data_IF_824948965703
#
_entry.id   IF_824948965703
#
_cell.length_a   1.000
_cell.length_b   1.000
_cell.length_c   1.000
_cell.angle_alpha   90.00
_cell.angle_beta   90.00
_cell.angle_gamma   90.00
#
_symmetry.space_group_name_H-M   'P 1'
#
loop_
_entity.id
_entity.type
_entity.pdbx_description
1 polymer ?
#
# COMPACT_ATOMS: atom_id res chain seq x y z
N UNK A 1 -16.83 36.52 -59.69
CA UNK A 1 -15.93 34.87 -59.26
C UNK A 1 -14.41 35.06 -58.41
N UNK A 2 -15.36 33.43 -58.01
CA UNK A 2 -14.25 33.22 -56.59
C UNK A 2 -13.42 32.16 -57.11
N UNK A 3 -12.37 32.01 -57.28
CA UNK A 3 -11.45 30.55 -57.54
C UNK A 3 -11.34 30.47 -55.96
N UNK A 4 -12.03 29.13 -55.22
CA UNK A 4 -11.80 28.22 -54.27
C UNK A 4 -10.57 27.28 -54.25
N UNK A 5 -9.30 27.45 -54.05
CA UNK A 5 -7.94 26.14 -54.31
C UNK A 5 -8.06 25.45 -53.20
N UNK A 6 -8.50 23.83 -53.55
CA UNK A 6 -8.09 23.02 -52.52
C UNK A 6 -6.87 22.62 -52.34
N UNK A 7 -6.84 22.74 -51.04
CA UNK A 7 -5.14 21.82 -50.57
C UNK A 7 -5.22 20.49 -50.60
N UNK A 8 -4.74 19.50 -50.90
CA UNK A 8 -4.89 18.40 -50.89
C UNK A 8 -3.47 17.93 -49.73
N UNK A 9 -3.83 17.54 -48.36
CA UNK A 9 -2.90 17.03 -47.81
C UNK A 9 -2.83 15.48 -47.43
N UNK A 10 -1.56 14.84 -47.45
CA UNK A 10 -1.46 13.59 -47.92
C UNK A 10 -1.69 13.04 -46.62
N UNK A 11 -1.96 12.12 -46.38
CA UNK A 11 -2.23 11.25 -44.95
C UNK A 11 -1.62 9.86 -45.06
N UNK A 12 -0.15 10.70 -44.30
CA UNK A 12 0.79 9.51 -43.73
C UNK A 12 0.31 8.30 -42.83
N UNK A 13 0.21 7.64 -43.64
CA UNK A 13 -0.02 6.09 -42.87
C UNK A 13 0.81 5.88 -41.63
N UNK A 14 0.84 6.30 -40.20
CA UNK A 14 1.71 5.53 -39.81
C UNK A 14 1.96 3.87 -39.60
N UNK A 15 2.65 3.21 -39.80
CA UNK A 15 2.86 2.28 -39.66
C UNK A 15 2.98 1.82 -38.31
N UNK A 16 1.72 0.33 -37.66
CA UNK A 16 1.84 -0.38 -36.43
C UNK A 16 3.08 -0.48 -35.81
N UNK A 17 3.77 -0.16 -35.00
CA UNK A 17 5.10 -0.68 -34.40
C UNK A 17 4.59 -1.70 -33.44
N UNK A 18 4.84 -3.12 -34.01
CA UNK A 18 4.36 -4.39 -32.68
C UNK A 18 5.80 -4.44 -31.94
N UNK A 19 5.75 -3.55 -30.69
CA UNK A 19 6.52 -3.67 -30.36
C UNK A 19 5.94 -4.33 -28.78
N UNK A 20 5.45 -5.86 -29.00
CA UNK A 20 4.59 -6.52 -27.95
C UNK A 20 5.11 -7.53 -26.94
N UNK A 21 5.91 -6.40 -26.08
CA UNK A 21 6.95 -7.08 -24.89
C UNK A 21 6.15 -7.97 -23.96
N UNK A 22 6.37 -8.93 -24.25
CA UNK A 22 5.06 -10.03 -23.72
C UNK A 22 6.07 -10.35 -22.24
N UNK A 23 5.01 -9.54 -21.41
CA UNK A 23 4.88 -9.40 -19.89
C UNK A 23 5.54 -10.72 -19.44
N UNK A 24 6.63 -11.39 -19.05
CA UNK A 24 6.25 -12.43 -18.40
C UNK A 24 5.18 -12.27 -17.05
N UNK A 25 4.43 -13.58 -17.41
CA UNK A 25 3.58 -13.34 -16.00
C UNK A 25 3.78 -14.31 -15.20
N UNK A 26 4.05 -13.75 -13.98
CA UNK A 26 4.55 -14.16 -12.76
C UNK A 26 4.17 -15.27 -12.24
N UNK A 27 3.93 -16.32 -11.49
CA UNK A 27 3.34 -17.38 -10.97
C UNK A 27 2.97 -17.10 -9.50
N UNK A 28 1.54 -17.02 -9.10
CA UNK A 28 1.42 -16.85 -8.01
C UNK A 28 1.60 -17.62 -6.83
N UNK A 29 2.59 -17.35 -5.82
CA UNK A 29 2.69 -18.44 -4.39
C UNK A 29 2.08 -18.00 -3.69
N UNK A 30 1.92 -17.52 -3.20
CA UNK A 30 0.79 -17.66 -1.75
C UNK A 30 0.65 -15.98 -1.22
N UNK A 31 -0.25 -16.01 -0.23
CA UNK A 31 -0.86 -14.37 0.18
C UNK A 31 0.01 -14.82 2.08
N UNK A 32 0.29 -13.86 2.15
CA UNK A 32 0.84 -13.67 3.65
C UNK A 32 -0.42 -12.99 4.66
N UNK A 33 -0.16 -13.08 5.79
CA UNK A 33 -1.20 -12.04 6.63
C UNK A 33 -0.16 -11.26 7.52
N UNK A 34 -0.72 -10.61 8.30
CA UNK A 34 0.22 -9.55 9.16
C UNK A 34 0.79 -10.58 10.07
N UNK A 35 1.94 -10.84 10.95
CA UNK A 35 1.87 -10.59 11.77
C UNK A 35 1.87 -10.25 13.15
N UNK A 36 1.90 -8.46 12.69
CA UNK A 36 1.95 -8.03 13.56
C UNK A 36 0.98 -6.74 13.21
N UNK A 37 0.29 -6.02 13.21
CA UNK A 37 0.06 -4.84 13.64
C UNK A 37 0.07 -3.16 14.71
N UNK A 38 1.43 -2.50 14.08
CA UNK A 38 1.81 -1.71 15.43
C UNK A 38 1.64 -0.18 14.85
N UNK A 39 1.05 0.38 16.08
CA UNK A 39 0.40 1.65 15.59
C UNK A 39 1.35 2.61 16.59
N UNK A 40 1.84 3.48 15.95
CA UNK A 40 2.41 4.82 16.71
C UNK A 40 1.73 5.80 16.55
N UNK A 41 1.81 6.84 17.38
CA UNK A 41 1.12 8.38 17.19
C UNK A 41 2.00 9.48 17.62
N UNK A 42 2.28 10.62 17.25
CA UNK A 42 2.61 11.44 17.17
C UNK A 42 2.46 12.25 18.45
N UNK A 43 1.16 11.71 19.16
CA UNK A 43 0.70 12.57 20.23
C UNK A 43 1.28 11.88 21.46
N UNK A 44 1.48 10.33 20.88
CA UNK A 44 2.19 9.30 22.15
C UNK A 44 3.85 9.31 22.30
N UNK A 45 4.48 9.83 21.94
CA UNK A 45 5.51 10.13 21.21
C UNK A 45 6.73 8.72 21.47
N UNK A 46 7.22 8.62 22.77
CA UNK A 46 7.93 7.84 23.85
C UNK A 46 6.61 6.29 24.14
N UNK A 47 5.38 5.97 23.56
CA UNK A 47 3.93 5.12 23.85
C UNK A 47 5.07 4.30 23.19
N UNK A 48 5.33 3.06 23.78
CA UNK A 48 5.44 1.59 23.08
C UNK A 48 4.28 1.07 22.82
N UNK A 49 3.66 0.52 21.55
CA UNK A 49 2.85 -0.59 21.56
C UNK A 49 3.34 -1.46 20.99
N UNK A 50 2.51 -2.78 21.52
CA UNK A 50 2.66 -3.86 20.72
C UNK A 50 1.70 -3.77 19.69
N UNK A 51 1.38 -5.34 19.02
CA UNK A 51 0.49 -6.22 18.62
C UNK A 51 -0.86 -5.52 18.85
N UNK A 52 -2.08 -5.31 17.53
CA UNK A 52 -3.05 -5.06 17.51
C UNK A 52 -3.58 -6.01 16.75
N UNK A 53 -4.68 -5.77 16.19
CA UNK A 53 -5.61 -6.74 15.33
C UNK A 53 -6.63 -5.38 14.23
N UNK A 54 -5.72 -3.92 14.45
CA UNK A 54 -6.39 -3.07 13.84
C UNK A 54 -5.52 -2.44 13.01
N UNK A 55 -5.52 -1.96 11.71
CA UNK A 55 -4.62 -1.01 11.17
C UNK A 55 -5.38 0.21 11.43
N UNK A 56 -4.36 1.33 11.63
CA UNK A 56 -4.66 3.07 11.64
C UNK A 56 -3.63 3.76 10.85
N UNK A 57 -4.11 4.51 10.08
CA UNK A 57 -3.31 5.89 9.71
C UNK A 57 -3.83 7.01 9.78
N UNK A 58 -3.32 7.91 9.73
CA UNK A 58 -4.13 9.31 10.01
C UNK A 58 -3.04 10.38 9.79
N UNK A 59 -3.10 11.14 9.05
CA UNK A 59 -2.71 12.65 8.48
C UNK A 59 -3.24 14.02 8.49
N UNK A 60 -3.60 14.79 9.69
CA UNK A 60 -4.33 15.61 9.98
C UNK A 60 -3.98 16.79 9.07
N UNK A 61 -3.10 16.98 8.33
CA UNK A 61 -2.37 17.99 7.25
C UNK A 61 -1.25 18.41 7.97
N UNK A 62 -0.31 19.88 7.25
CA UNK A 62 0.69 20.80 7.73
C UNK A 62 0.63 21.42 8.96
N UNK A 63 1.41 21.27 9.79
CA UNK A 63 1.59 21.80 11.03
C UNK A 63 0.58 21.77 11.97
N UNK A 64 -0.17 20.45 12.01
CA UNK A 64 -0.66 19.25 12.93
C UNK A 64 0.46 17.85 13.59
N UNK A 65 -0.08 18.21 14.93
CA UNK A 65 0.86 17.13 15.80
C UNK A 65 0.40 15.61 15.63
N UNK A 66 -0.55 15.15 15.23
CA UNK A 66 -1.70 14.25 15.32
C UNK A 66 -1.76 13.05 14.04
N UNK A 67 -0.21 12.90 13.56
CA UNK A 67 0.07 12.42 12.74
C UNK A 67 0.15 10.40 13.60
N UNK A 68 -0.83 9.21 12.91
CA UNK A 68 -0.64 8.28 13.17
C UNK A 68 -0.18 7.50 12.21
N UNK A 69 0.91 6.49 12.90
CA UNK A 69 1.79 5.56 11.23
C UNK A 69 1.35 4.15 11.88
N UNK A 70 1.51 3.25 10.73
CA UNK A 70 1.24 1.51 10.81
C UNK A 70 2.64 0.99 10.38
N UNK A 71 3.44 0.50 11.54
CA UNK A 71 4.13 -0.33 11.26
C UNK A 71 3.42 -2.05 11.17
N UNK A 72 3.81 -2.89 9.72
CA UNK A 72 3.22 -3.87 9.25
C UNK A 72 3.99 -5.08 9.79
N UNK A 73 4.32 -6.25 9.74
CA UNK A 73 5.36 -7.03 9.74
C UNK A 73 4.99 -8.55 8.86
N UNK A 74 5.65 -9.21 7.97
CA UNK A 74 5.05 -10.66 7.57
C UNK A 74 6.12 -11.11 7.29
N UNK A 75 6.01 -12.33 8.31
CA UNK A 75 7.26 -13.45 8.06
C UNK A 75 6.66 -14.32 6.72
N UNK A 76 7.76 -14.20 5.93
CA UNK A 76 8.02 -14.72 4.72
C UNK A 76 8.78 -16.36 4.86
N UNK A 77 8.13 -17.13 4.17
CA UNK A 77 8.74 -18.58 4.38
C UNK A 77 9.95 -18.71 3.13
N UNK A 78 11.09 -19.82 3.64
CA UNK A 78 12.43 -19.92 3.16
C UNK A 78 11.84 -20.17 1.66
N UNK A 79 10.77 -20.92 1.67
CA UNK A 79 10.38 -21.50 0.71
C UNK A 79 9.81 -20.25 -0.44
N UNK A 80 9.35 -19.13 -0.49
CA UNK A 80 8.39 -18.18 -0.77
C UNK A 80 8.99 -18.03 -1.97
N UNK A 81 8.15 -16.74 -2.63
CA UNK A 81 8.60 -16.70 -4.29
C UNK A 81 9.29 -15.63 -4.19
N UNK A 82 10.62 -15.13 -4.98
CA UNK A 82 11.29 -14.40 -5.14
C UNK A 82 10.47 -12.93 -5.49
N UNK A 83 9.53 -12.46 -5.64
CA UNK A 83 9.22 -11.10 -5.47
C UNK A 83 8.18 -11.23 -4.75
N UNK A 84 7.53 -10.42 -4.04
CA UNK A 84 6.78 -9.63 -3.10
C UNK A 84 5.73 -8.21 -3.46
N UNK A 85 4.83 -8.38 -3.20
CA UNK A 85 4.04 -7.34 -3.47
C UNK A 85 2.94 -6.88 -2.13
N UNK A 86 2.74 -5.72 -1.90
CA UNK A 86 1.28 -5.24 -1.01
C UNK A 86 0.35 -5.30 -1.91
N UNK A 87 -0.45 -6.14 -1.23
CA UNK A 87 -2.35 -6.16 -1.46
C UNK A 87 -2.78 -5.42 -0.10
N UNK A 88 -3.86 -4.62 -0.81
CA UNK A 88 -4.68 -4.36 0.42
C UNK A 88 -6.34 -4.60 0.07
N UNK A 89 -7.13 -4.83 0.97
CA UNK A 89 -8.77 -5.08 0.19
C UNK A 89 -9.63 -4.36 1.78
N UNK A 90 -11.01 -3.97 1.23
CA UNK A 90 -11.65 -3.75 2.30
C UNK A 90 -12.82 -4.26 1.97
N UNK A 91 -13.58 -5.05 2.68
CA UNK A 91 -15.07 -6.17 3.00
C UNK A 91 -15.74 -5.04 2.24
N UNK A 92 -17.22 -5.58 1.88
CA UNK A 92 -18.55 -4.33 1.67
C UNK A 92 -18.57 -3.94 3.84
N UNK A 93 -18.59 -3.00 3.22
CA UNK A 93 -18.66 -2.57 5.06
C UNK A 93 -20.22 -2.59 5.22
N UNK A 94 -20.36 -3.22 6.51
CA UNK A 94 -21.01 -4.47 7.51
C UNK A 94 -21.21 -3.90 8.81
N UNK A 95 -22.47 -2.77 9.36
CA UNK A 95 -22.30 -1.93 10.36
C UNK A 95 -22.57 -3.03 11.55
N UNK A 96 -22.06 -3.09 12.91
CA UNK A 96 -21.13 -3.73 13.56
C UNK A 96 -20.67 -5.53 13.81
N UNK A 97 -19.86 -5.33 12.37
CA UNK A 97 -19.66 -7.07 11.77
C UNK A 97 -18.19 -6.42 11.43
N UNK A 98 -18.05 -5.19 10.06
CA UNK A 98 -16.92 -5.09 9.20
C UNK A 98 -17.37 -3.33 8.76
N UNK A 99 -16.78 -3.26 9.75
CA UNK A 99 -17.00 -1.48 10.18
C UNK A 99 -15.57 -0.98 9.52
N UNK A 100 -15.16 -0.18 8.78
CA UNK A 100 -13.82 0.26 8.64
C UNK A 100 -14.20 1.79 8.24
N UNK A 101 -13.23 2.84 8.28
CA UNK A 101 -13.19 3.64 7.74
C UNK A 101 -12.21 4.63 6.96
N UNK A 102 -12.53 5.37 5.49
CA UNK A 102 -11.49 5.80 4.45
C UNK A 102 -12.10 6.99 4.45
N UNK A 103 -11.20 7.77 4.53
CA UNK A 103 -11.61 9.78 5.10
C UNK A 103 -10.83 10.46 4.02
N UNK A 104 -10.71 11.24 3.01
CA UNK A 104 -9.69 12.10 2.42
C UNK A 104 -9.58 11.18 1.31
N UNK A 105 -7.97 11.60 0.84
CA UNK A 105 -7.98 10.92 -1.00
C UNK A 105 -7.96 9.31 -0.93
N UNK A 106 -8.27 8.56 0.42
CA UNK A 106 -7.69 7.61 0.57
C UNK A 106 -6.42 6.90 -0.23
N UNK A 107 -5.92 7.59 -0.40
CA UNK A 107 -4.14 7.12 -0.28
C UNK A 107 -3.00 6.64 0.75
N UNK A 108 -2.40 5.78 0.82
CA UNK A 108 -1.22 5.24 1.53
C UNK A 108 0.18 4.72 0.68
N UNK A 109 1.24 5.35 1.67
CA UNK A 109 2.11 4.88 0.94
C UNK A 109 3.15 4.29 2.10
N UNK A 110 3.91 3.41 1.52
CA UNK A 110 4.17 1.72 2.17
C UNK A 110 5.61 1.63 1.56
N UNK A 111 6.35 2.30 2.74
CA UNK A 111 7.97 1.93 2.76
C UNK A 111 7.96 0.81 3.31
N UNK A 112 9.46 0.28 2.58
CA UNK A 112 10.21 -0.87 3.32
C UNK A 112 11.27 -0.01 4.25
N UNK A 113 11.62 -0.64 5.27
CA UNK A 113 12.42 -0.63 6.07
C UNK A 113 13.99 -1.30 6.17
N UNK A 114 14.76 0.02 6.72
CA UNK A 114 16.14 0.00 6.78
C UNK A 114 16.77 -0.77 7.58
N UNK A 115 15.90 -0.81 8.92
CA UNK A 115 16.55 -1.89 10.18
C UNK A 115 15.39 -2.69 10.34
N UNK A 116 15.34 -3.71 11.05
CA UNK A 116 14.43 -4.48 11.41
C UNK A 116 13.58 -3.77 12.50
N UNK A 117 11.88 -4.28 12.22
CA UNK A 117 10.88 -3.49 13.44
C UNK A 117 11.03 -4.65 14.74
N UNK A 118 10.87 -4.37 15.75
CA UNK A 118 11.21 -5.02 17.10
C UNK A 118 9.97 -4.81 17.38
N UNK A 119 8.85 -5.67 18.01
CA UNK A 119 7.79 -5.38 18.46
C UNK A 119 7.71 -5.34 19.72
N UNK A 120 6.66 -4.43 20.12
CA UNK A 120 6.85 -3.81 21.64
C UNK A 120 7.61 -2.60 21.90
N UNK A 121 8.81 -2.47 20.97
CA UNK A 121 10.11 -2.03 21.46
C UNK A 121 9.92 -0.21 20.47
N UNK A 122 9.43 -0.50 19.45
CA UNK A 122 9.18 0.85 18.45
C UNK A 122 8.09 2.01 19.12
N UNK A 123 8.62 2.87 19.06
CA UNK A 123 7.53 4.37 19.55
C UNK A 123 7.98 5.23 18.44
N UNK A 124 7.17 6.76 18.83
CA UNK A 124 7.13 7.71 16.76
C UNK A 124 8.54 8.46 17.43
N UNK A 125 9.27 8.38 18.38
CA UNK A 125 10.60 8.93 18.79
C UNK A 125 11.67 7.92 17.93
N UNK A 126 12.15 6.85 18.30
CA UNK A 126 12.68 5.72 17.75
C UNK A 126 12.22 4.66 16.99
N UNK A 127 11.35 5.01 15.52
CA UNK A 127 10.86 4.19 14.72
C UNK A 127 12.15 4.18 13.87
N UNK A 128 12.01 2.70 13.32
CA UNK A 128 12.79 2.73 11.97
C UNK A 128 13.22 3.21 11.05
N UNK A 129 14.74 3.57 10.63
CA UNK A 129 14.49 4.21 9.34
C UNK A 129 13.71 3.56 8.08
N UNK A 130 12.98 4.75 7.18
CA UNK A 130 12.64 4.35 6.03
C UNK A 130 14.03 3.73 4.81
N UNK A 131 13.40 2.87 3.68
CA UNK A 131 14.42 3.31 2.59
C UNK A 131 13.73 4.51 1.88
N UNK A 132 14.44 4.95 1.11
CA UNK A 132 14.33 6.23 0.07
C UNK A 132 13.53 5.73 -0.35
N UNK A 133 12.45 6.71 -1.20
CA UNK A 133 11.01 6.01 -2.03
C UNK A 133 9.95 4.98 -1.27
N UNK A 134 8.75 5.68 -1.09
CA UNK A 134 8.01 4.46 -1.31
C UNK A 134 8.08 3.29 -2.32
N UNK A 135 7.53 1.90 -1.55
CA UNK A 135 7.85 0.74 -2.22
C UNK A 135 6.39 0.46 -2.96
N UNK A 136 5.47 0.84 -2.41
CA UNK A 136 4.19 0.78 -2.98
C UNK A 136 3.27 1.87 -2.64
N UNK A 137 2.57 2.14 -3.59
CA UNK A 137 1.29 3.40 -3.44
C UNK A 137 -0.23 2.66 -3.05
N UNK A 138 -0.99 2.49 -2.21
CA UNK A 138 -2.25 2.23 -2.04
C UNK A 138 -3.19 3.05 -2.64
N UNK A 139 -4.26 3.17 -3.74
CA UNK A 139 -5.26 3.86 -3.70
C UNK A 139 -6.61 3.16 -3.28
N UNK A 140 -7.16 3.17 -2.51
CA UNK A 140 -8.70 2.59 -1.80
C UNK A 140 -9.35 3.17 -2.53
N UNK A 141 -10.38 2.80 -3.29
CA UNK A 141 -11.73 2.68 -3.61
C UNK A 141 -13.01 3.51 -2.39
N UNK A 142 -13.19 4.72 -2.67
CA UNK A 142 -14.26 5.24 -2.11
C UNK A 142 -15.50 4.73 -2.09
N UNK A 143 -16.40 4.64 -0.79
CA UNK A 143 -18.01 4.45 -0.34
C UNK A 143 -17.68 3.21 0.29
N UNK A 144 -19.49 2.81 0.20
CA UNK A 144 -19.56 1.43 1.27
C UNK A 144 -19.40 0.46 0.93
N UNK A 145 -18.73 0.07 -0.64
CA UNK A 145 -18.71 -1.22 -0.63
C UNK A 145 -17.41 -2.20 -0.87
N UNK A 146 -16.20 -1.31 -0.14
CA UNK A 146 -14.71 -1.20 -0.36
C UNK A 146 -14.50 -1.83 -1.60
N UNK A 147 -13.79 -3.12 -0.91
CA UNK A 147 -12.89 -3.68 -2.77
C UNK A 147 -11.74 -3.87 -2.53
N UNK A 148 -11.27 -4.58 -3.50
CA UNK A 148 -9.65 -4.15 -3.74
C UNK A 148 -9.03 -2.91 -4.01
N UNK A 149 -8.04 -2.95 -3.64
CA UNK A 149 -6.97 -1.50 -3.52
C UNK A 149 -6.14 -1.37 -5.02
N UNK A 150 -6.49 -0.05 -5.65
CA UNK A 150 -5.17 -0.55 -6.30
C UNK A 150 -3.72 -0.09 -5.91
N UNK A 151 -2.68 -1.00 -5.90
CA UNK A 151 -1.60 -1.12 -5.64
C UNK A 151 -0.46 -0.88 -6.67
N UNK A 152 0.16 0.57 -6.60
CA UNK A 152 1.10 0.69 -7.40
C UNK A 152 2.50 0.21 -6.85
N UNK A 153 3.66 0.47 -7.96
CA UNK A 153 4.83 -0.08 -7.50
C UNK A 153 5.82 -1.33 -7.74
N UNK A 154 6.36 -1.37 -8.37
CA UNK A 154 7.52 -2.32 -8.42
C UNK A 154 7.14 -3.31 -7.28
N UNK A 155 7.64 -5.00 -7.70
CA UNK A 155 7.91 -6.01 -6.83
C UNK A 155 8.65 -5.88 -6.42
N UNK A 156 8.76 -6.22 -4.71
CA UNK A 156 10.36 -5.64 -4.49
C UNK A 156 10.79 -7.48 -3.90
N UNK A 157 12.32 -7.86 -3.84
CA UNK A 157 12.96 -8.72 -3.62
C UNK A 157 12.21 -9.65 -2.06
N UNK A 158 11.91 -10.73 -2.05
CA UNK A 158 11.09 -11.12 -0.90
C UNK A 158 11.92 -11.43 -0.11
N UNK A 159 12.12 -10.95 1.38
CA UNK A 159 13.12 -12.06 2.27
C UNK A 159 13.09 -13.16 2.82
N UNK A 160 13.53 -14.45 2.07
CA UNK A 160 12.53 -15.31 2.56
C UNK A 160 13.63 -15.84 3.42
N UNK A 161 12.98 -16.57 4.63
CA UNK A 161 13.08 -17.04 5.79
C UNK A 161 13.13 -16.19 6.83
N UNK A 162 12.83 -14.90 6.25
CA UNK A 162 13.19 -13.77 7.21
C UNK A 162 11.57 -12.56 7.80
N UNK A 163 11.49 -11.97 8.20
CA UNK A 163 10.42 -11.16 8.52
C UNK A 163 10.96 -9.83 7.58
N UNK A 164 9.38 -9.36 6.81
CA UNK A 164 9.43 -8.46 5.57
C UNK A 164 8.48 -6.77 6.27
N UNK A 165 9.21 -6.00 7.00
CA UNK A 165 8.70 -5.18 7.79
C UNK A 165 8.10 -3.87 6.95
N UNK A 166 7.30 -2.92 6.86
CA UNK A 166 6.92 -1.92 6.76
C UNK A 166 6.38 -1.12 7.43
N UNK A 167 6.54 0.28 6.71
CA UNK A 167 5.59 1.41 7.75
C UNK A 167 4.69 1.97 6.39
N UNK A 168 3.17 2.15 7.06
CA UNK A 168 2.23 2.91 6.06
C UNK A 168 2.30 4.25 6.68
N UNK A 169 2.15 5.20 5.70
CA UNK A 169 1.44 6.02 5.84
C UNK A 169 0.59 6.58 5.11
N UNK A 170 0.08 8.08 5.45
CA UNK A 170 -1.63 8.62 4.89
C UNK A 170 -0.08 8.96 3.72
N UNK A 171 -0.38 9.47 2.39
CA UNK A 171 0.44 10.34 1.64
C UNK A 171 -0.23 11.39 1.91
N UNK A 172 1.09 12.54 1.90
CA UNK A 172 1.01 13.63 2.54
C UNK A 172 0.67 14.64 1.22
N UNK A 173 -0.46 14.53 0.12
CA UNK A 173 -0.05 15.24 -0.85
C UNK A 173 -0.90 17.06 -0.71
N UNK A 174 -0.62 17.09 1.09
CA UNK A 174 -1.15 18.04 1.32
C UNK A 174 -2.33 18.41 1.50
N UNK A 175 -3.20 16.81 1.51
CA UNK A 175 -4.59 16.72 2.01
C UNK A 175 -4.74 15.90 3.44
N UNK A 176 -5.94 16.04 4.09
CA UNK A 176 -5.99 15.16 5.16
C UNK A 176 -6.49 13.94 4.89
N UNK A 177 -5.94 12.73 5.55
CA UNK A 177 -6.39 11.20 5.02
C UNK A 177 -6.38 10.36 6.70
N UNK A 178 -7.59 9.79 6.31
CA UNK A 178 -7.38 8.51 7.59
C UNK A 178 -8.20 7.18 6.93
N UNK A 179 -7.29 6.59 7.27
CA UNK A 179 -7.99 5.51 7.85
C UNK A 179 -7.98 4.11 8.73
N UNK A 180 -9.16 3.19 9.07
CA UNK A 180 -9.28 2.47 10.05
C UNK A 180 -9.92 1.25 10.00
N UNK A 181 -9.53 0.27 10.21
CA UNK A 181 -10.15 -1.32 9.74
C UNK A 181 -9.65 -2.00 11.17
N UNK A 182 -10.15 -3.09 11.45
CA UNK A 182 -10.06 -4.35 11.14
C UNK A 182 -9.48 -5.45 10.50
N UNK A 183 -8.13 -5.62 11.25
CA UNK A 183 -7.39 -7.24 9.85
C UNK A 183 -8.35 -7.87 10.33
N UNK A 184 -8.94 -8.74 8.98
CA UNK A 184 -9.70 -10.01 8.76
C UNK A 184 -9.04 -11.00 7.81
N UNK A 185 -9.13 -12.63 7.96
CA UNK A 185 -8.46 -13.22 6.50
C UNK A 185 -10.05 -14.05 6.10
N UNK A 186 -10.97 -13.97 7.02
CA UNK A 186 -12.43 -13.73 6.10
C UNK A 186 -13.92 -13.17 6.52
N UNK A 187 -14.27 -12.18 5.78
CA UNK A 187 -13.78 -11.96 4.26
C UNK A 187 -12.02 -11.11 4.72
N UNK A 188 -12.08 -11.09 3.85
CA UNK A 188 -10.33 -10.49 3.42
C UNK A 188 -10.43 -9.05 3.77
N UNK A 189 -9.93 -8.50 4.79
CA UNK A 189 -10.03 -7.14 5.32
C UNK A 189 -8.81 -6.72 5.96
N UNK A 190 -8.17 -5.59 4.91
CA UNK A 190 -6.90 -5.19 5.53
C UNK A 190 -5.57 -5.30 4.53
N UNK A 191 -4.25 -5.27 4.98
CA UNK A 191 -3.58 -5.50 4.16
C UNK A 191 -2.25 -7.07 4.63
N UNK A 192 -2.15 -7.46 3.42
CA UNK A 192 -1.76 -8.82 2.66
C UNK A 192 -0.45 -8.52 2.00
N UNK A 193 0.89 -9.75 1.91
CA UNK A 193 1.64 -9.52 1.47
C UNK A 193 1.75 -10.56 0.46
N UNK A 194 1.78 -10.62 -1.05
CA UNK A 194 1.73 -12.11 -1.74
C UNK A 194 2.86 -12.07 -2.44
N UNK A 195 3.41 -13.30 -2.44
CA UNK A 195 4.64 -13.87 -3.09
C UNK A 195 4.39 -14.33 -4.61
N UNK A 196 5.43 -14.09 -5.59
CA UNK A 196 5.30 -14.30 -6.62
C UNK A 196 6.87 -15.15 -7.23
N UNK A 197 6.74 -16.02 -8.13
CA UNK A 197 8.09 -16.58 -8.80
C UNK A 197 7.39 -15.60 -10.59
N UNK A 198 8.69 -14.50 -10.44
CA UNK A 198 9.12 -14.45 -12.04
C UNK A 198 9.83 -14.99 -12.76
#
# INVERSE_FOLDING_TARGET
MHLTSLLLLPLALAAPSTDVTKRTVGVWKSTLYPNYLNIVKQETPDAKVCTGYTGQVNWSGPGTTNEIRLFVGFDVPAGAGNTCFIKFELPKKVPYAYEWTVLGPGKIDVWSLKNPFVNCQVSWNNRPEKVPGPAFQITQPSGPNGGKATVTGAGIPCKKGQRQDFELTIRADNLPGFFDWYELNDPVAGITLQTWNY
#
